data_IF_046415837742
#
_entry.id   IF_046415837742
#
_cell.length_a   1.000
_cell.length_b   1.000
_cell.length_c   1.000
_cell.angle_alpha   90.00
_cell.angle_beta   90.00
_cell.angle_gamma   90.00
#
_symmetry.space_group_name_H-M   'P 1'
#
loop_
_entity.id
_entity.type
_entity.pdbx_description
1 polymer ?
#
# COMPACT_ATOMS: atom_id res chain seq x y z
N UNK A 1 17.97 6.04 -24.67
CA UNK A 1 16.95 6.54 -24.17
C UNK A 1 17.65 7.49 -23.47
N UNK A 2 16.98 8.90 -23.30
CA UNK A 2 17.24 10.29 -22.41
C UNK A 2 15.89 10.39 -21.96
N UNK A 3 16.38 11.53 -20.87
CA UNK A 3 15.69 11.43 -20.04
C UNK A 3 14.11 11.68 -20.22
N UNK A 4 13.63 12.44 -21.47
CA UNK A 4 12.30 12.64 -21.31
C UNK A 4 11.75 11.85 -22.28
N UNK A 5 12.51 11.02 -23.17
CA UNK A 5 11.68 9.67 -23.24
C UNK A 5 11.37 8.86 -22.46
N UNK A 6 12.28 8.56 -21.49
CA UNK A 6 11.75 7.54 -20.25
C UNK A 6 10.60 8.40 -19.47
N UNK A 7 10.42 9.77 -19.18
CA UNK A 7 9.49 10.08 -18.77
C UNK A 7 8.34 9.50 -19.26
N UNK A 8 8.29 10.75 -20.99
CA UNK A 8 6.77 9.94 -21.53
C UNK A 8 6.47 8.32 -21.24
N UNK A 9 7.93 7.52 -21.37
CA UNK A 9 7.29 6.05 -21.41
C UNK A 9 7.00 5.32 -20.02
N UNK A 10 7.57 5.77 -19.22
CA UNK A 10 7.26 5.42 -17.21
C UNK A 10 6.89 6.30 -17.06
N UNK A 11 6.00 7.23 -17.29
CA UNK A 11 4.84 7.86 -16.20
C UNK A 11 3.67 7.42 -16.69
N UNK A 12 2.75 6.98 -15.97
CA UNK A 12 1.49 6.84 -15.87
C UNK A 12 0.23 7.72 -14.74
N UNK A 13 -0.71 7.42 -15.37
CA UNK A 13 -1.61 8.05 -14.57
C UNK A 13 -3.41 7.13 -14.14
N UNK A 14 -3.23 6.85 -13.01
CA UNK A 14 -4.41 6.15 -12.49
C UNK A 14 -5.31 5.66 -13.46
N UNK A 15 -5.56 6.81 -13.99
CA UNK A 15 -7.26 6.41 -15.10
C UNK A 15 -6.96 5.16 -16.46
N UNK A 16 -5.38 4.97 -16.43
CA UNK A 16 -5.36 4.10 -17.31
C UNK A 16 -5.51 2.53 -16.58
N UNK A 17 -5.65 2.50 -15.60
CA UNK A 17 -5.93 1.32 -15.49
C UNK A 17 -7.51 1.35 -14.35
N UNK A 18 -8.33 -0.01 -14.84
CA UNK A 18 -9.44 -0.18 -14.66
C UNK A 18 -8.93 -2.10 -13.46
N UNK A 19 -9.22 -1.99 -12.20
CA UNK A 19 -9.27 -2.88 -11.12
C UNK A 19 -9.62 -4.35 -12.02
N UNK A 20 -10.63 -4.48 -12.36
CA UNK A 20 -11.69 -6.15 -13.13
C UNK A 20 -10.37 -6.60 -14.33
N UNK A 21 -10.03 -5.29 -14.95
CA UNK A 21 -8.88 -5.50 -15.83
C UNK A 21 -7.37 -5.97 -15.27
N UNK A 22 -7.28 -5.26 -14.80
CA UNK A 22 -5.92 -5.70 -13.66
C UNK A 22 -6.14 -6.85 -12.68
N UNK A 23 -7.36 -7.37 -12.40
CA UNK A 23 -7.50 -8.75 -11.84
C UNK A 23 -7.17 -9.87 -12.92
N UNK A 24 -7.83 -9.71 -14.10
CA UNK A 24 -7.64 -10.65 -15.14
C UNK A 24 -6.72 -10.70 -15.39
N UNK A 25 -5.29 -9.86 -15.89
CA UNK A 25 -4.20 -9.91 -16.15
C UNK A 25 -3.44 -10.47 -14.81
N UNK A 26 -3.10 -10.43 -13.78
CA UNK A 26 -2.81 -11.01 -12.44
C UNK A 26 -2.78 -12.33 -12.33
N UNK A 27 -4.03 -12.45 -12.77
CA UNK A 27 -4.36 -13.98 -12.44
C UNK A 27 -3.92 -14.67 -14.01
N UNK A 28 -4.12 -14.37 -15.15
CA UNK A 28 -3.31 -14.78 -16.08
C UNK A 28 -1.51 -15.05 -16.21
N UNK A 29 -0.81 -14.65 -15.36
CA UNK A 29 0.29 -13.84 -14.92
C UNK A 29 0.54 -14.98 -13.63
N UNK A 30 -0.59 -15.39 -13.56
CA UNK A 30 -0.48 -16.34 -11.74
C UNK A 30 0.43 -15.52 -10.78
N UNK A 31 0.00 -14.25 -10.53
CA UNK A 31 0.92 -13.06 -10.02
C UNK A 31 -0.12 -12.71 -8.28
N UNK A 32 0.51 -12.71 -7.31
CA UNK A 32 -0.11 -12.86 -5.77
C UNK A 32 0.51 -11.38 -5.83
N UNK A 33 -0.18 -10.18 -4.73
CA UNK A 33 -0.19 -9.18 -4.37
C UNK A 33 -0.47 -9.21 -2.57
N UNK A 34 0.68 -8.55 -2.11
CA UNK A 34 0.44 -8.32 -0.96
C UNK A 34 0.57 -6.81 -0.62
N UNK A 35 -0.35 -6.40 0.08
CA UNK A 35 -0.19 -4.93 0.63
C UNK A 35 -0.11 -4.81 2.09
N UNK A 36 1.04 -4.30 1.81
CA UNK A 36 1.53 -3.68 4.00
C UNK A 36 1.68 -2.40 4.29
N UNK A 37 0.92 -2.14 4.81
CA UNK A 37 0.11 -0.92 5.71
C UNK A 37 1.46 -0.73 6.94
N UNK A 38 2.26 -0.51 7.07
CA UNK A 38 3.29 0.61 8.20
C UNK A 38 2.14 1.37 8.56
N UNK A 39 2.10 1.24 10.02
CA UNK A 39 1.02 1.93 10.93
C UNK A 39 2.06 2.17 12.38
N UNK A 40 1.58 3.22 13.19
CA UNK A 40 1.48 3.71 14.44
C UNK A 40 1.11 5.26 14.86
N UNK A 41 -0.17 4.60 15.75
CA UNK A 41 -1.06 5.57 15.88
C UNK A 41 -2.04 5.96 14.90
N UNK A 42 -2.88 5.28 14.33
CA UNK A 42 -3.50 6.39 13.05
C UNK A 42 -4.82 5.81 12.99
N UNK A 43 -5.40 5.86 14.33
CA UNK A 43 -7.11 5.39 14.30
C UNK A 43 -7.79 6.14 14.16
N UNK A 44 -7.50 7.64 13.51
CA UNK A 44 -8.06 8.18 12.92
C UNK A 44 -8.17 8.43 10.82
N UNK A 45 -7.33 7.61 10.89
CA UNK A 45 -7.67 6.83 9.07
C UNK A 45 -7.81 5.73 9.37
N UNK A 46 -7.32 4.74 9.78
CA UNK A 46 -6.91 3.77 9.67
C UNK A 46 -8.15 2.49 9.12
N UNK A 47 -9.00 3.02 9.96
CA UNK A 47 -10.89 2.43 9.41
C UNK A 47 -11.14 2.90 7.67
N UNK A 48 -11.10 4.16 7.82
CA UNK A 48 -11.76 4.16 6.23
C UNK A 48 -10.65 3.69 5.35
N UNK A 49 -9.27 3.69 5.41
CA UNK A 49 -8.18 2.93 4.40
C UNK A 49 -8.45 1.78 4.36
N UNK A 50 -8.52 0.89 5.37
CA UNK A 50 -8.97 -0.51 5.06
C UNK A 50 -10.11 -1.05 4.96
N UNK A 51 -11.73 -0.15 5.15
CA UNK A 51 -12.38 -0.62 4.49
C UNK A 51 -12.86 -0.49 3.49
N UNK A 52 -12.12 0.85 2.85
CA UNK A 52 -11.70 0.74 1.56
C UNK A 52 -11.15 -0.21 -0.01
N UNK A 53 -9.67 -0.47 0.97
CA UNK A 53 -8.93 -0.96 0.57
C UNK A 53 -9.45 -2.57 0.79
N UNK A 54 -10.92 -3.20 1.62
CA UNK A 54 -11.16 -4.00 1.59
C UNK A 54 -12.28 -4.52 0.33
N UNK A 55 -13.14 -3.37 0.11
CA UNK A 55 -14.04 -3.68 -0.39
C UNK A 55 -13.80 -3.57 -2.05
N UNK A 56 -13.10 -2.19 -2.12
CA UNK A 56 -12.38 -2.04 -3.74
C UNK A 56 -11.34 -2.75 -4.01
N UNK A 57 -10.58 -3.43 -3.28
CA UNK A 57 -9.55 -3.95 -4.24
C UNK A 57 -9.14 -5.32 -3.54
N UNK A 58 -9.61 -6.00 -2.19
CA UNK A 58 -9.45 -7.29 -1.50
C UNK A 58 -10.44 -8.04 -2.29
N UNK A 59 -11.60 -7.26 -1.92
CA UNK A 59 -12.71 -8.35 -2.41
C UNK A 59 -13.13 -8.39 -4.27
N UNK A 60 -13.07 -7.69 -4.70
CA UNK A 60 -12.61 -7.46 -6.05
C UNK A 60 -11.20 -8.20 -6.52
N UNK A 61 -10.43 -8.83 -5.66
CA UNK A 61 -9.05 -10.65 -5.98
C UNK A 61 -8.17 -9.79 -6.47
N UNK A 62 -7.69 -8.56 -6.55
CA UNK A 62 -6.85 -7.67 -6.91
C UNK A 62 -5.55 -7.87 -5.49
N UNK A 63 -6.00 -7.89 -4.49
CA UNK A 63 -5.01 -8.20 -3.56
C UNK A 63 -5.55 -9.64 -2.64
N UNK A 64 -4.42 -10.15 -2.64
CA UNK A 64 -4.12 -11.64 -1.91
C UNK A 64 -3.77 -11.72 -0.62
N UNK A 65 -3.01 -10.81 -0.20
CA UNK A 65 -2.84 -10.40 0.97
C UNK A 65 -3.16 -8.69 1.33
N UNK A 66 -3.20 -8.72 2.96
CA UNK A 66 -3.45 -7.32 3.31
C UNK A 66 -2.78 -7.10 5.22
N UNK A 67 -1.51 -7.37 5.40
CA UNK A 67 -1.11 -6.90 6.46
C UNK A 67 -0.85 -5.46 7.33
N UNK A 68 -1.01 -5.33 8.29
CA UNK A 68 -0.92 -3.92 8.84
C UNK A 68 0.31 -4.54 9.92
N UNK A 69 1.50 -3.77 9.51
CA UNK A 69 2.81 -3.64 10.59
C UNK A 69 2.58 -2.61 11.48
N UNK A 70 2.25 -3.43 12.72
CA UNK A 70 2.17 -1.92 13.72
C UNK A 70 3.96 -1.76 14.39
N UNK A 71 4.10 -0.53 14.97
CA UNK A 71 5.45 0.01 15.13
C UNK A 71 5.03 0.03 16.30
N UNK A 72 4.18 -0.38 17.07
CA UNK A 72 3.58 -0.12 18.72
C UNK A 72 2.61 1.10 18.95
N UNK A 73 1.47 0.81 18.10
CA UNK A 73 0.36 1.76 18.51
C UNK A 73 0.47 1.77 19.81
N UNK A 74 -0.38 2.95 20.49
CA UNK A 74 -1.24 2.94 22.23
C UNK A 74 -2.16 3.74 22.13
N UNK A 75 -2.83 3.78 20.97
CA UNK A 75 -4.12 4.24 20.56
C UNK A 75 -5.47 2.84 19.80
N UNK A 76 -6.13 3.33 19.98
CA UNK A 76 -7.40 2.68 19.21
C UNK A 76 -7.07 1.74 17.96
N UNK A 77 -5.93 1.91 17.06
CA UNK A 77 -5.54 1.99 15.77
C UNK A 77 -5.99 -0.06 16.05
N UNK A 78 -5.24 -0.64 16.86
CA UNK A 78 -4.92 -2.01 16.38
C UNK A 78 -6.42 -2.77 16.79
N UNK A 79 -7.26 -2.38 17.43
CA UNK A 79 -8.70 -2.85 17.62
C UNK A 79 -9.35 -2.73 16.68
N UNK A 80 -9.47 -1.13 16.06
CA UNK A 80 -9.87 -1.17 14.29
C UNK A 80 -9.58 -2.15 13.33
N UNK A 81 -8.35 -2.18 13.27
CA UNK A 81 -7.61 -2.92 12.61
C UNK A 81 -8.57 -4.33 12.25
N UNK A 82 -8.16 -5.16 13.61
CA UNK A 82 -9.24 -6.18 14.04
C UNK A 82 -10.64 -6.51 13.79
N UNK A 83 -11.33 -5.28 14.23
CA UNK A 83 -12.90 -5.18 13.77
C UNK A 83 -13.02 -5.63 12.34
N UNK A 84 -12.16 -4.87 11.19
CA UNK A 84 -11.87 -4.84 9.89
C UNK A 84 -11.62 -6.69 9.40
N UNK A 85 -11.14 -7.28 10.27
CA UNK A 85 -10.64 -8.80 9.68
C UNK A 85 -9.17 -9.01 9.27
N UNK A 86 -8.44 -7.60 8.79
CA UNK A 86 -7.18 -7.65 8.54
C UNK A 86 -5.60 -8.36 9.74
N UNK A 87 -4.72 -8.76 9.15
CA UNK A 87 -3.53 -9.56 9.94
C UNK A 87 -3.07 -8.23 10.33
N UNK A 88 -3.04 -8.60 11.80
CA UNK A 88 -1.83 -7.29 12.32
C UNK A 88 -0.79 -8.16 12.78
N UNK A 89 0.94 -7.33 12.43
CA UNK A 89 1.73 -8.18 13.15
C UNK A 89 2.80 -6.88 13.41
N UNK A 90 3.04 -7.11 15.02
CA UNK A 90 4.22 -6.29 15.00
C UNK A 90 5.32 -6.07 14.78
N UNK A 91 6.43 -5.54 14.29
CA UNK A 91 7.45 -4.85 13.50
C UNK A 91 8.09 -5.86 14.66
N UNK A 92 8.69 -5.68 16.20
CA UNK A 92 9.06 -6.19 16.77
C UNK A 92 9.10 -7.93 17.18
N UNK A 93 8.04 -8.37 16.62
CA UNK A 93 8.12 -9.80 16.64
C UNK A 93 8.29 -10.46 15.49
N UNK A 94 8.80 -9.38 14.42
CA UNK A 94 9.31 -10.24 13.09
C UNK A 94 10.57 -10.15 13.43
N UNK A 95 11.51 -10.80 12.88
CA UNK A 95 13.12 -11.29 12.84
C UNK A 95 13.80 -11.11 14.53
N UNK A 96 12.56 -11.44 15.53
CA UNK A 96 13.47 -11.14 16.75
C UNK A 96 15.02 -11.37 16.97
N UNK A 97 15.69 -12.22 16.48
CA UNK A 97 16.96 -12.51 16.47
C UNK A 97 18.54 -11.28 16.25
N UNK A 98 17.63 -10.25 15.46
CA UNK A 98 18.40 -9.17 15.17
C UNK A 98 17.82 -8.08 15.67
N UNK A 99 17.15 -7.95 16.74
CA UNK A 99 16.80 -7.07 17.63
C UNK A 99 15.46 -6.29 17.13
N UNK A 100 15.16 -4.94 17.32
CA UNK A 100 14.01 -3.74 17.13
C UNK A 100 14.90 -2.90 17.23
N UNK A 101 14.83 -1.68 15.75
CA UNK A 101 14.95 -0.31 15.93
C UNK A 101 13.69 0.22 15.62
N UNK A 102 13.68 1.48 16.00
CA UNK A 102 12.48 2.32 15.55
C UNK A 102 12.15 2.97 13.90
N UNK A 103 11.67 3.67 14.11
CA UNK A 103 11.12 3.92 12.41
C UNK A 103 10.60 3.37 11.96
N UNK A 104 10.17 3.64 10.61
CA UNK A 104 9.39 3.40 9.92
C UNK A 104 9.93 2.33 8.55
N UNK A 105 11.51 2.37 8.32
CA UNK A 105 12.13 2.01 8.18
C UNK A 105 12.43 0.09 8.28
N UNK A 106 12.37 0.25 9.55
CA UNK A 106 12.06 -1.06 10.09
C UNK A 106 11.13 -1.78 10.17
N UNK A 107 9.91 -1.30 9.92
CA UNK A 107 8.53 -1.84 9.58
C UNK A 107 8.85 -1.93 8.47
N UNK A 108 9.51 -1.94 6.87
CA UNK A 108 9.05 -1.67 6.13
C UNK A 108 9.97 -2.97 5.74
N UNK A 109 11.09 -2.98 6.33
CA UNK A 109 11.70 -3.61 6.17
C UNK A 109 11.79 -5.25 6.58
N UNK A 110 11.25 -5.17 7.98
CA UNK A 110 10.59 -6.59 8.33
C UNK A 110 9.47 -6.93 7.83
N UNK A 111 8.91 -5.99 7.34
CA UNK A 111 7.24 -6.21 6.19
C UNK A 111 7.38 -7.73 5.19
N UNK A 112 8.58 -6.93 4.42
CA UNK A 112 9.40 -8.34 3.67
C UNK A 112 9.52 -9.95 3.59
N UNK A 113 9.64 -10.07 5.48
CA UNK A 113 9.92 -11.55 5.55
C UNK A 113 8.72 -11.88 6.24
N UNK A 114 7.49 -11.55 6.06
CA UNK A 114 5.95 -12.27 6.46
C UNK A 114 5.25 -11.78 5.01
N UNK A 115 5.76 -10.94 4.23
CA UNK A 115 4.86 -10.84 3.10
C UNK A 115 4.76 -11.65 2.21
N UNK A 116 3.74 -12.16 1.60
CA UNK A 116 4.21 -13.85 0.70
C UNK A 116 3.88 -13.60 -1.61
N UNK A 117 3.67 -12.10 -1.23
CA UNK A 117 3.45 -11.84 -2.57
C UNK A 117 4.77 -11.68 -3.87
N UNK A 118 4.16 -11.83 -4.91
CA UNK A 118 5.00 -11.56 -5.53
C UNK A 118 5.39 -10.21 -6.36
N UNK A 119 4.40 -9.24 -5.91
CA UNK A 119 4.33 -8.27 -5.78
C UNK A 119 4.14 -7.50 -4.70
N UNK A 120 5.40 -6.63 -3.84
CA UNK A 120 4.54 -6.25 -2.30
C UNK A 120 4.72 -4.14 -2.63
N UNK A 121 2.94 -4.23 -2.30
CA UNK A 121 3.27 -2.58 -2.50
C UNK A 121 2.77 -2.06 -0.96
N UNK A 122 3.16 -0.77 -0.62
CA UNK A 122 3.16 -0.13 0.65
C UNK A 122 2.22 0.93 0.35
N UNK A 123 1.28 0.88 1.17
CA UNK A 123 0.68 2.15 1.59
C UNK A 123 0.48 2.64 2.75
N UNK A 124 0.81 3.85 2.96
CA UNK A 124 0.68 4.99 3.99
C UNK A 124 -0.65 4.99 5.19
N UNK A 125 -0.67 4.92 6.40
CA UNK A 125 -1.76 4.82 7.09
C UNK A 125 -2.82 5.89 7.65
N UNK A 126 -1.62 7.42 7.55
CA UNK A 126 -1.97 8.19 7.95
C UNK A 126 -3.03 9.50 6.69
N UNK A 127 -3.45 9.10 5.51
CA UNK A 127 -3.49 9.04 4.79
C UNK A 127 -5.35 9.73 4.75
N UNK A 128 -5.33 11.17 4.99
CA UNK A 128 -6.86 11.27 5.01
C UNK A 128 -8.17 11.48 4.01
N UNK A 129 -7.10 11.71 2.86
CA UNK A 129 -8.70 11.82 1.48
C UNK A 129 -7.91 10.61 0.92
N UNK A 130 -8.26 9.29 1.44
CA UNK A 130 -7.13 8.29 1.05
C UNK A 130 -8.52 8.04 -0.67
N UNK A 131 -7.96 6.78 -1.10
CA UNK A 131 -8.79 6.70 -2.49
C UNK A 131 -8.41 5.68 -2.76
N UNK A 132 -8.70 4.40 -3.03
CA UNK A 132 -8.06 3.12 -3.51
C UNK A 132 -7.35 3.19 -4.96
N UNK A 133 -7.46 4.04 -5.30
CA UNK A 133 -6.45 5.21 -6.50
C UNK A 133 -5.10 4.96 -6.71
N UNK A 134 -5.14 5.24 -5.33
CA UNK A 134 -3.28 5.55 -4.69
C UNK A 134 -2.81 4.02 -4.73
N UNK A 135 -3.04 2.62 -4.81
CA UNK A 135 -2.81 1.65 -4.50
C UNK A 135 -3.03 1.37 -6.22
N UNK A 136 -4.09 1.07 -6.51
CA UNK A 136 -4.09 0.19 -7.75
C UNK A 136 -3.48 1.10 -8.49
N UNK A 137 -3.33 2.40 -8.90
CA UNK A 137 -2.05 3.52 -9.92
C UNK A 137 -0.88 2.82 -9.81
N UNK A 138 -0.11 2.56 -8.67
CA UNK A 138 1.10 1.91 -8.52
C UNK A 138 1.25 0.26 -8.87
N UNK A 139 0.30 -0.62 -8.66
CA UNK A 139 0.25 -2.05 -8.78
C UNK A 139 -0.18 -1.79 -10.29
N UNK A 140 -0.74 -0.78 -11.21
CA UNK A 140 -1.13 -0.50 -12.46
C UNK A 140 -0.11 -1.15 -13.18
N UNK A 141 1.46 -0.69 -13.70
CA UNK A 141 2.35 -0.65 -14.31
C UNK A 141 2.84 -2.01 -13.77
N UNK A 142 3.27 -2.09 -12.29
CA UNK A 142 3.50 -3.75 -12.18
C UNK A 142 3.08 -4.70 -12.82
N UNK A 143 1.50 -4.62 -12.91
CA UNK A 143 0.79 -5.99 -13.54
C UNK A 143 1.25 -5.68 -14.80
N UNK A 144 0.82 -4.44 -15.83
CA UNK A 144 0.53 -4.81 -17.18
C UNK A 144 2.12 -4.83 -17.71
N UNK A 145 3.27 -4.34 -17.44
CA UNK A 145 4.64 -4.39 -17.89
C UNK A 145 5.54 -5.25 -17.23
N UNK A 146 5.84 -6.17 -17.81
CA UNK A 146 7.01 -7.05 -16.64
C UNK A 146 8.25 -6.92 -16.96
N UNK A 147 9.10 -5.79 -17.10
CA UNK A 147 10.15 -5.05 -17.44
C UNK A 147 10.21 -3.76 -15.93
N UNK A 148 9.05 -3.48 -15.73
CA UNK A 148 8.59 -2.42 -14.92
C UNK A 148 9.20 -3.52 -13.32
N UNK A 149 10.12 -3.11 -12.22
CA UNK A 149 10.31 -3.57 -11.67
C UNK A 149 9.98 -2.77 -9.97
N UNK A 150 9.70 -1.29 -10.17
CA UNK A 150 9.81 -0.29 -8.79
C UNK A 150 8.87 0.64 -9.41
N UNK A 151 7.80 1.09 -9.04
CA UNK A 151 6.75 2.30 -8.77
C UNK A 151 6.67 2.79 -8.00
N UNK A 152 7.11 4.30 -8.48
CA UNK A 152 6.84 5.39 -7.58
C UNK A 152 5.68 6.06 -7.40
N UNK A 153 4.50 6.17 -6.57
CA UNK A 153 3.57 7.14 -6.94
C UNK A 153 3.94 8.46 -6.46
N UNK A 154 3.80 9.67 -7.48
CA UNK A 154 3.75 11.11 -7.34
C UNK A 154 2.19 11.74 -7.68
N UNK A 155 2.63 12.40 -6.67
CA UNK A 155 1.32 13.45 -6.52
C UNK A 155 1.01 15.14 -6.23
N UNK A 156 0.01 16.11 -6.57
CA UNK A 156 -0.34 17.32 -6.14
C UNK A 156 -0.41 17.72 -5.37
N UNK A 157 0.15 18.16 -3.89
CA UNK A 157 -0.46 18.52 -2.73
C UNK A 157 -1.17 19.20 -3.17
N UNK A 158 -2.44 19.35 -2.26
CA UNK A 158 -3.75 21.02 -2.49
C UNK A 158 -2.54 21.66 -1.75
N UNK A 159 -2.82 22.70 -1.81
CA UNK A 159 -2.30 24.20 -1.16
C UNK A 159 -3.82 24.29 -0.35
N UNK A 160 -3.11 24.43 1.05
CA UNK A 160 -4.25 25.02 1.86
C UNK A 160 -4.00 26.84 1.48
N UNK A 161 -4.70 27.48 0.80
CA UNK A 161 -4.79 28.91 0.96
C UNK A 161 -5.23 29.37 2.32
N UNK A 162 -4.30 30.10 2.97
CA UNK A 162 -4.66 30.22 4.79
C UNK A 162 -5.55 31.19 3.69
N UNK A 163 -7.08 30.94 4.31
CA UNK A 163 -7.63 32.72 4.27
C UNK A 163 -7.40 33.04 5.75
N UNK A 164 -6.67 34.36 5.18
CA UNK A 164 -6.64 35.10 6.63
C UNK A 164 -8.19 35.88 6.46
N UNK A 165 -8.73 35.84 7.69
CA UNK A 165 -10.09 36.34 7.73
C UNK A 165 -9.68 37.38 8.60
#
# INVERSE_FOLDING_TARGET
MNIDEWYQKNTFHYLQFDVRQLVKIKNKKNLKISLCLPTLNESQTIEYILRTTKKELYQEGLLDEVIVIDSGSTDSTLDIVKSIGFKIIRHKDILKKYGTNQGKGEALWKSLHVLNGDIIAWCDSDIKNFHSKIIYGILGPLIMYDEILLVKAFYRRPLKSMAVI
#
